data_IF_244397359128
#
_entry.id   IF_244397359128
#
_cell.length_a   1.000
_cell.length_b   1.000
_cell.length_c   1.000
_cell.angle_alpha   90.00
_cell.angle_beta   90.00
_cell.angle_gamma   90.00
#
_symmetry.space_group_name_H-M   'P 1'
#
loop_
_entity.id
_entity.type
_entity.pdbx_description
1 polymer ?
#
# COMPACT_ATOMS: atom_id res chain seq x y z
N UNK A 1 -26.89 4.01 15.91
CA UNK A 1 -25.75 4.42 15.27
C UNK A 1 -26.30 5.80 14.38
N UNK A 2 -25.55 6.90 14.60
CA UNK A 2 -25.87 8.51 13.69
C UNK A 2 -25.33 7.18 12.49
N UNK A 3 -25.58 8.09 10.78
CA UNK A 3 -24.93 8.05 9.81
C UNK A 3 -24.02 8.83 9.64
N UNK A 4 -23.95 10.00 10.72
CA UNK A 4 -22.54 10.92 10.96
C UNK A 4 -21.41 10.12 11.50
N UNK A 5 -21.46 9.11 12.31
CA UNK A 5 -20.72 8.63 13.06
C UNK A 5 -19.47 7.39 11.88
N UNK A 6 -20.57 6.80 11.25
CA UNK A 6 -20.10 5.88 10.18
C UNK A 6 -19.32 6.50 9.07
N UNK A 7 -19.86 8.06 8.60
CA UNK A 7 -19.05 8.91 8.12
C UNK A 7 -17.62 9.05 8.37
N UNK A 8 -17.62 10.18 9.75
CA UNK A 8 -16.43 9.92 10.63
C UNK A 8 -15.69 9.20 10.78
N UNK A 9 -16.23 7.68 11.08
CA UNK A 9 -15.33 6.57 10.87
C UNK A 9 -14.41 6.26 9.60
N UNK A 10 -14.95 6.45 8.63
CA UNK A 10 -14.66 5.96 7.06
C UNK A 10 -13.40 7.25 6.56
N UNK A 11 -13.93 8.40 7.03
CA UNK A 11 -12.97 9.60 6.65
C UNK A 11 -12.12 9.65 7.78
N UNK A 12 -11.96 9.05 8.67
CA UNK A 12 -10.57 8.82 9.60
C UNK A 12 -9.47 7.68 8.70
N UNK A 13 -10.74 6.48 8.52
CA UNK A 13 -9.82 5.57 8.09
C UNK A 13 -8.98 6.07 6.43
N UNK A 14 -10.33 6.64 5.76
CA UNK A 14 -9.34 7.29 4.76
C UNK A 14 -7.81 8.40 4.84
N UNK A 15 -8.08 9.11 6.12
CA UNK A 15 -7.08 9.54 6.43
C UNK A 15 -5.84 8.79 6.48
N UNK A 16 -5.81 7.94 7.42
CA UNK A 16 -4.79 6.90 7.55
C UNK A 16 -4.34 6.22 6.49
N UNK A 17 -4.97 6.19 6.05
CA UNK A 17 -4.83 5.35 4.58
C UNK A 17 -3.96 5.85 3.60
N UNK A 18 -4.68 7.30 3.32
CA UNK A 18 -3.56 7.93 2.50
C UNK A 18 -2.16 8.54 3.35
N UNK A 19 -2.27 8.48 4.62
CA UNK A 19 -0.59 8.63 5.41
C UNK A 19 -0.06 7.69 5.16
N UNK A 20 -0.33 6.77 5.27
CA UNK A 20 0.09 5.16 4.93
C UNK A 20 0.87 5.08 3.90
N UNK A 21 0.02 5.56 2.52
CA UNK A 21 0.34 5.45 0.85
C UNK A 21 1.42 6.24 0.65
N UNK A 22 1.48 7.65 1.49
CA UNK A 22 2.64 8.86 1.33
C UNK A 22 4.26 8.52 1.58
N UNK A 23 3.99 7.89 3.23
CA UNK A 23 5.11 7.04 3.71
C UNK A 23 5.85 5.79 2.90
N UNK A 24 4.49 4.96 2.27
CA UNK A 24 5.21 3.44 1.65
C UNK A 24 4.62 3.54 0.43
N UNK A 25 4.49 4.17 -0.37
CA UNK A 25 3.77 4.27 -1.73
C UNK A 25 3.05 3.62 -1.74
N UNK A 26 2.88 3.94 -2.97
CA UNK A 26 1.66 2.90 -4.15
C UNK A 26 2.58 1.47 -4.29
N UNK A 27 1.61 0.17 -4.38
CA UNK A 27 2.52 -1.29 -4.30
C UNK A 27 2.39 -1.02 -6.11
N UNK A 28 3.83 -1.08 -6.12
CA UNK A 28 4.34 -0.93 -7.82
C UNK A 28 4.05 -2.26 -8.60
N UNK A 29 3.41 -2.66 -9.55
CA UNK A 29 3.77 -3.92 -10.17
C UNK A 29 5.47 -4.35 -10.49
N UNK A 30 5.88 -5.15 -10.18
CA UNK A 30 6.67 -5.82 -10.39
C UNK A 30 7.15 -6.04 -12.04
N UNK A 31 6.88 -5.06 -12.87
CA UNK A 31 7.57 -5.26 -14.41
C UNK A 31 8.93 -5.45 -14.67
N UNK A 32 9.43 -6.74 -14.32
CA UNK A 32 11.04 -6.91 -14.92
C UNK A 32 11.87 -6.03 -14.33
N UNK A 33 11.87 -7.05 -13.04
CA UNK A 33 13.29 -7.79 -12.34
C UNK A 33 14.07 -8.43 -13.91
N UNK A 34 13.86 -8.29 -14.99
CA UNK A 34 13.99 -9.30 -15.98
C UNK A 34 14.75 -7.87 -17.14
N UNK A 35 15.19 -6.88 -17.11
CA UNK A 35 16.13 -6.37 -17.56
C UNK A 35 17.92 -6.03 -17.35
N UNK A 36 17.11 -5.62 -16.14
CA UNK A 36 19.02 -5.40 -15.24
C UNK A 36 20.03 -6.74 -14.84
N UNK A 37 19.34 -8.00 -14.20
CA UNK A 37 19.40 -8.53 -13.28
C UNK A 37 20.49 -9.85 -14.29
N UNK A 38 20.14 -9.55 -15.64
CA UNK A 38 20.97 -10.86 -17.02
C UNK A 38 22.50 -10.20 -16.83
N UNK A 39 23.04 -9.05 -16.22
CA UNK A 39 24.47 -8.76 -16.56
C UNK A 39 25.03 -8.44 -15.34
N UNK A 40 24.86 -8.46 -14.58
CA UNK A 40 25.66 -7.87 -13.41
C UNK A 40 25.43 -8.94 -11.89
N UNK A 41 25.47 -10.15 -11.77
CA UNK A 41 25.72 -10.86 -10.96
C UNK A 41 26.91 -11.52 -10.63
N UNK A 42 27.74 -11.27 -11.57
CA UNK A 42 29.41 -11.36 -11.80
C UNK A 42 30.51 -10.45 -10.87
N UNK A 43 29.91 -9.18 -11.74
CA UNK A 43 30.74 -8.27 -11.15
C UNK A 43 30.92 -7.27 -9.59
N UNK A 44 32.33 -7.44 -9.20
CA UNK A 44 32.31 -6.97 -7.85
C UNK A 44 32.36 -5.66 -7.99
N UNK A 45 31.73 -4.79 -6.77
CA UNK A 45 31.58 -3.94 -6.62
C UNK A 45 32.57 -2.55 -5.87
N UNK A 46 32.95 -1.70 -5.77
CA UNK A 46 34.16 -1.42 -5.35
C UNK A 46 34.71 -1.35 -3.82
N UNK A 47 33.40 -1.76 -2.87
CA UNK A 47 33.32 -1.74 -1.47
C UNK A 47 33.70 -3.35 -0.74
N UNK A 48 33.89 -4.52 -1.53
CA UNK A 48 34.64 -5.47 -1.25
C UNK A 48 32.94 -6.81 -0.76
N UNK A 49 31.98 -6.34 -1.15
CA UNK A 49 30.44 -6.70 -0.58
C UNK A 49 30.17 -7.20 -2.27
N UNK A 50 29.34 -8.45 -2.02
CA UNK A 50 28.73 -9.50 -2.89
C UNK A 50 27.48 -8.82 -3.73
N UNK A 51 27.00 -8.50 -4.89
CA UNK A 51 25.91 -8.22 -5.78
C UNK A 51 24.57 -8.27 -4.47
N UNK A 52 24.93 -10.21 -4.47
CA UNK A 52 24.09 -11.10 -3.98
C UNK A 52 23.46 -10.55 -2.84
N UNK A 53 24.40 -10.23 -1.68
CA UNK A 53 24.14 -9.52 -0.37
C UNK A 53 23.16 -8.17 -0.52
N UNK A 54 23.28 -7.56 -1.69
CA UNK A 54 22.87 -5.79 -1.54
C UNK A 54 21.13 -6.44 -2.48
N UNK A 55 21.06 -7.43 -3.43
CA UNK A 55 19.92 -7.75 -3.45
C UNK A 55 19.00 -8.57 -2.97
N UNK A 56 19.09 -9.16 -1.75
CA UNK A 56 18.60 -9.64 -0.69
C UNK A 56 18.10 -8.99 -0.16
N UNK A 57 18.51 -7.77 0.78
CA UNK A 57 18.23 -6.71 1.29
C UNK A 57 17.12 -5.39 0.45
N UNK A 58 17.80 -5.59 -0.87
CA UNK A 58 16.44 -4.52 -1.74
C UNK A 58 15.10 -5.29 -1.24
N UNK A 59 15.08 -6.90 -1.61
CA UNK A 59 14.18 -7.21 -2.01
C UNK A 59 13.09 -7.57 -0.40
N UNK A 60 13.84 -7.91 0.38
CA UNK A 60 13.30 -7.37 2.17
C UNK A 60 12.44 -6.18 2.36
N UNK A 61 13.15 -4.99 1.74
CA UNK A 61 12.80 -3.75 2.22
C UNK A 61 11.37 -3.66 1.08
N UNK A 62 11.33 -4.24 -0.31
CA UNK A 62 10.76 -4.13 -1.39
C UNK A 62 9.17 -4.73 -1.08
N UNK A 63 9.37 -6.25 -0.19
CA UNK A 63 8.17 -6.85 0.21
C UNK A 63 7.82 -6.14 1.50
N UNK A 64 7.87 -5.40 2.55
CA UNK A 64 7.86 -5.09 3.39
C UNK A 64 6.75 -3.58 2.85
N UNK A 65 7.82 -2.69 2.17
CA UNK A 65 6.79 -1.77 1.55
C UNK A 65 5.34 -1.92 0.79
N UNK A 66 5.17 -3.32 -0.10
CA UNK A 66 4.48 -3.82 -0.87
C UNK A 66 3.46 -4.34 0.35
N UNK A 67 3.35 -4.87 1.12
CA UNK A 67 2.60 -5.28 2.29
C UNK A 67 1.61 -3.64 2.84
N UNK A 68 3.28 -2.81 3.27
CA UNK A 68 2.34 -2.01 3.79
C UNK A 68 1.25 -0.90 2.93
N UNK A 69 1.49 -0.82 1.66
CA UNK A 69 1.20 -0.15 0.74
C UNK A 69 -0.75 -0.89 -0.19
N UNK A 70 -0.68 -2.29 -0.11
CA UNK A 70 -1.99 -3.38 0.01
C UNK A 70 -2.48 -2.77 1.26
N UNK A 71 -2.27 -2.80 2.83
CA UNK A 71 -2.31 -2.75 3.87
C UNK A 71 -3.39 -1.44 3.82
N UNK A 72 -2.59 -0.05 3.47
CA UNK A 72 -3.01 1.40 3.21
C UNK A 72 -4.05 1.19 2.49
N UNK A 73 -4.08 0.72 1.66
CA UNK A 73 -5.38 0.61 0.14
C UNK A 73 -6.58 0.24 0.80
N UNK A 74 -6.63 -1.02 1.13
CA UNK A 74 -7.28 -1.87 2.41
C UNK A 74 -8.23 -1.06 2.94
N UNK A 75 -7.43 -0.51 3.79
CA UNK A 75 -7.82 0.63 4.96
C UNK A 75 -8.98 1.93 4.18
N UNK A 76 -8.49 2.32 3.06
CA UNK A 76 -9.26 3.53 2.46
C UNK A 76 -10.69 2.94 1.89
N UNK A 77 -10.29 1.33 0.88
CA UNK A 77 -11.24 0.75 0.47
C UNK A 77 -12.26 0.44 1.61
N UNK A 78 -12.42 0.02 3.05
CA UNK A 78 -12.79 -0.21 4.05
C UNK A 78 -13.81 1.13 4.61
N UNK A 79 -12.99 2.16 4.72
CA UNK A 79 -12.94 3.76 5.35
C UNK A 79 -14.31 4.17 3.93
N UNK A 80 -14.02 3.84 2.56
CA UNK A 80 -15.17 4.20 1.42
C UNK A 80 -15.79 3.67 1.64
N UNK A 81 -16.39 2.26 1.93
CA UNK A 81 -17.25 1.20 2.46
C UNK A 81 -18.04 1.78 3.71
N UNK A 82 -17.63 2.21 4.31
CA UNK A 82 -18.59 3.08 5.21
C UNK A 82 -18.97 4.13 5.24
N UNK A 83 -18.82 5.07 4.06
CA UNK A 83 -19.44 6.70 3.67
C UNK A 83 -20.39 6.16 3.04
N UNK A 84 -20.19 5.04 2.19
CA UNK A 84 -20.98 4.78 1.32
C UNK A 84 -22.46 3.82 1.94
N UNK A 85 -22.04 3.26 3.33
CA UNK A 85 -23.24 3.24 3.93
C UNK A 85 -24.12 3.86 4.75
N UNK A 86 -22.93 5.05 5.17
CA UNK A 86 -23.68 6.32 5.87
C UNK A 86 -24.21 7.12 4.95
N UNK A 87 -23.86 6.57 3.85
CA UNK A 87 -25.00 7.87 2.50
C UNK A 87 -25.87 7.27 1.98
N UNK A 88 -26.09 5.44 2.13
CA UNK A 88 -27.36 5.04 1.25
C UNK A 88 -28.20 4.45 2.13
N UNK A 89 -27.86 3.78 3.66
CA UNK A 89 -28.70 3.66 4.70
C UNK A 89 -29.64 4.81 5.22
N UNK A 90 -29.52 6.04 5.06
CA UNK A 90 -30.54 6.88 5.42
C UNK A 90 -31.88 7.13 4.38
N UNK A 91 -31.01 7.26 2.42
CA UNK A 91 -32.13 7.13 2.03
C UNK A 91 -32.84 6.02 1.88
N UNK A 92 -32.26 4.73 1.59
CA UNK A 92 -33.50 3.41 1.94
C UNK A 92 -34.41 3.57 2.66
N UNK A 93 -34.27 3.95 3.45
CA UNK A 93 -35.24 3.98 4.93
C UNK A 93 -36.72 5.30 4.51
N UNK A 94 -36.74 6.29 3.54
CA UNK A 94 -37.35 6.90 3.03
C UNK A 94 -38.05 6.21 1.90
N UNK A 95 -38.22 5.06 1.51
CA UNK A 95 -38.91 4.49 0.37
C UNK A 95 -40.23 3.61 1.30
#
# INVERSE_FOLDING_TARGET
MTAQYLNIIGLTLNIIGVAMVFFFGFPQPSHQDSIGIALESENPMPDGRTVGDHEEDARKRKKRYQIASQLALTLMVIGFVFQLIATALPELGHI
#
